data_IF_172983263708
#
_entry.id   IF_172983263708
#
_cell.length_a   1.000
_cell.length_b   1.000
_cell.length_c   1.000
_cell.angle_alpha   90.00
_cell.angle_beta   90.00
_cell.angle_gamma   90.00
#
_symmetry.space_group_name_H-M   'P 1'
#
loop_
_entity.id
_entity.type
_entity.pdbx_description
1 polymer ?
#
# COMPACT_ATOMS: atom_id res chain seq x y z
N UNK A 1 -4.69 3.52 2.22
CA UNK A 1 -5.25 2.46 3.15
C UNK A 1 -3.75 1.73 4.28
N UNK A 2 -4.80 1.36 5.69
CA UNK A 2 -3.36 0.91 6.35
C UNK A 2 -4.64 -1.06 6.78
N UNK A 3 -3.81 -1.75 6.60
CA UNK A 3 -4.06 -2.96 6.86
C UNK A 3 -3.40 -3.90 8.03
N UNK A 4 -3.19 -3.31 9.07
CA UNK A 4 -2.60 -4.41 9.99
C UNK A 4 -2.46 -5.62 10.44
N UNK A 5 -1.88 -6.45 10.23
CA UNK A 5 -1.98 -7.66 10.26
C UNK A 5 -1.42 -8.44 11.44
N UNK A 6 -1.85 -9.46 12.07
CA UNK A 6 -2.03 -9.77 13.20
C UNK A 6 -1.26 -11.39 13.16
N UNK A 7 -0.30 -11.51 13.11
CA UNK A 7 0.55 -13.20 13.00
C UNK A 7 0.70 -13.47 14.59
N UNK A 8 0.33 -14.40 14.72
CA UNK A 8 0.23 -14.57 16.02
C UNK A 8 1.31 -15.80 16.54
N UNK A 9 1.59 -16.94 15.49
CA UNK A 9 2.32 -18.08 15.63
C UNK A 9 3.25 -18.53 14.26
N UNK A 10 3.95 -19.38 14.13
CA UNK A 10 4.49 -20.26 12.96
C UNK A 10 4.13 -20.47 12.39
N UNK A 11 2.58 -21.21 12.79
CA UNK A 11 1.82 -21.55 12.12
C UNK A 11 0.65 -21.19 11.34
N UNK A 12 1.02 -19.56 11.63
CA UNK A 12 0.28 -18.92 10.84
C UNK A 12 0.52 -18.79 9.33
N UNK A 13 -0.64 -18.23 8.34
CA UNK A 13 -0.35 -17.91 6.94
C UNK A 13 0.92 -16.97 6.87
N UNK A 14 1.91 -16.89 6.44
CA UNK A 14 3.22 -16.12 5.62
C UNK A 14 2.69 -15.47 4.76
N UNK A 15 1.59 -15.30 4.22
CA UNK A 15 1.76 -14.61 2.51
C UNK A 15 0.15 -14.07 2.86
N UNK A 16 0.07 -12.99 1.93
CA UNK A 16 -0.83 -12.19 2.04
C UNK A 16 -1.40 -11.37 0.97
N UNK A 17 -2.41 -11.72 0.07
CA UNK A 17 -2.90 -11.15 -0.94
C UNK A 17 -3.82 -9.94 -0.90
N UNK A 18 -3.06 -9.08 -1.59
CA UNK A 18 -3.75 -7.21 -1.28
C UNK A 18 -4.85 -7.26 -2.49
N UNK A 19 -5.97 -6.77 -2.42
CA UNK A 19 -6.97 -6.40 -3.59
C UNK A 19 -6.53 -4.95 -3.90
N UNK A 20 -6.10 -4.95 -5.25
CA UNK A 20 -6.27 -3.50 -5.69
C UNK A 20 -7.45 -3.42 -6.76
N UNK A 21 -8.45 -2.06 -6.98
CA UNK A 21 -9.02 -1.53 -7.63
C UNK A 21 -8.05 -1.47 -8.96
N UNK A 22 -8.02 -2.11 -10.32
CA UNK A 22 -7.41 -2.46 -11.33
C UNK A 22 -8.45 -2.05 -12.11
N UNK A 23 -7.93 -1.06 -13.50
CA UNK A 23 -8.49 -1.17 -14.90
C UNK A 23 -8.16 -1.70 -15.97
N UNK A 24 -8.22 -2.47 -16.60
CA UNK A 24 -8.07 -3.19 -17.94
C UNK A 24 -6.90 -2.63 -18.40
N UNK A 25 -6.58 -0.98 -18.20
CA UNK A 25 -5.44 -0.31 -18.78
C UNK A 25 -4.46 0.07 -17.71
N UNK A 26 -4.50 -1.27 -16.43
CA UNK A 26 -3.13 -0.70 -15.67
C UNK A 26 -3.07 -1.70 -15.39
N UNK A 27 -1.48 -2.52 -14.78
CA UNK A 27 -0.84 -3.33 -14.71
C UNK A 27 0.23 -2.56 -13.35
N UNK A 28 0.35 -3.91 -12.24
CA UNK A 28 1.44 -3.55 -11.35
C UNK A 28 2.40 -3.72 -11.82
N UNK A 29 3.44 -3.14 -11.17
CA UNK A 29 5.07 -2.97 -11.35
C UNK A 29 5.52 -3.30 -9.91
N UNK A 30 6.89 -3.95 -9.56
CA UNK A 30 7.46 -3.94 -8.53
C UNK A 30 8.55 -3.04 -8.93
N UNK A 31 9.21 -2.44 -7.94
CA UNK A 31 10.56 -1.42 -8.00
C UNK A 31 11.79 -2.58 -7.56
N UNK A 32 12.75 -1.81 -7.83
CA UNK A 32 14.24 -2.12 -7.01
C UNK A 32 14.56 -2.25 -5.43
N UNK A 33 13.23 -1.16 -4.90
CA UNK A 33 13.59 -0.48 -3.80
C UNK A 33 12.60 -1.58 -3.18
N UNK A 34 11.66 -2.34 -3.58
CA UNK A 34 10.78 -3.55 -3.14
C UNK A 34 9.08 -2.72 -3.01
N UNK A 35 9.06 -1.44 -2.87
CA UNK A 35 8.02 -0.62 -3.48
C UNK A 35 7.35 -1.42 -4.81
N UNK A 36 5.78 -0.82 -4.67
CA UNK A 36 4.71 -1.00 -6.52
C UNK A 36 4.40 0.00 -6.75
N UNK A 37 4.06 -0.03 -7.87
CA UNK A 37 2.63 1.13 -8.74
C UNK A 37 1.77 0.13 -9.34
N UNK A 38 0.90 0.96 -9.39
CA UNK A 38 -0.23 0.02 -10.58
C UNK A 38 -0.07 1.37 -11.78
N UNK A 39 0.29 0.82 -12.94
CA UNK A 39 0.95 2.32 -13.97
C UNK A 39 -0.21 1.33 -14.92
N UNK A 40 -1.21 2.68 -15.59
CA UNK A 40 -1.56 2.40 -17.16
C UNK A 40 -0.79 2.61 -17.85
N UNK A 41 -1.04 2.06 -19.18
CA UNK A 41 -0.59 1.59 -19.94
C UNK A 41 0.37 2.53 -20.68
N UNK A 42 -0.13 4.18 -20.69
CA UNK A 42 0.71 4.97 -21.09
C UNK A 42 2.15 5.61 -19.76
N UNK A 43 2.13 4.54 -18.81
CA UNK A 43 2.66 4.95 -17.91
C UNK A 43 2.62 5.67 -16.77
N UNK A 44 1.55 6.55 -16.58
CA UNK A 44 1.05 7.47 -15.64
C UNK A 44 0.51 6.19 -14.60
N UNK A 45 1.58 6.83 -13.41
CA UNK A 45 1.19 6.18 -11.84
C UNK A 45 -0.21 6.20 -11.22
N UNK A 46 -1.21 5.65 -11.03
CA UNK A 46 -2.43 5.44 -10.42
C UNK A 46 -2.30 4.90 -8.95
N UNK A 47 -1.77 4.52 -8.62
CA UNK A 47 -1.57 4.25 -7.17
C UNK A 47 -0.38 3.83 -6.78
N UNK A 48 0.40 4.15 -5.48
CA UNK A 48 1.24 3.85 -5.14
C UNK A 48 1.74 2.76 -3.58
N UNK A 49 2.17 1.67 -3.89
CA UNK A 49 2.66 0.86 -2.67
C UNK A 49 3.98 0.60 -2.05
N UNK A 50 3.92 1.58 -1.03
CA UNK A 50 5.17 1.83 -0.25
C UNK A 50 5.91 0.11 -0.19
N UNK A 51 7.18 0.33 0.36
CA UNK A 51 8.20 -0.58 0.81
C UNK A 51 6.87 -1.45 1.90
N UNK A 52 6.92 -2.80 2.26
CA UNK A 52 6.11 -3.58 3.16
C UNK A 52 6.84 -3.46 4.27
N UNK A 53 6.34 -3.41 5.19
CA UNK A 53 7.01 -3.38 6.50
C UNK A 53 6.34 -4.58 7.66
N UNK A 54 7.06 -5.43 8.22
CA UNK A 54 6.53 -6.18 9.84
C UNK A 54 7.83 -5.99 10.32
N UNK A 55 7.05 -6.32 12.04
CA UNK A 55 8.12 -5.90 13.32
C UNK A 55 7.44 -7.30 14.23
N UNK A 56 8.82 -7.70 14.67
CA UNK A 56 8.68 -9.06 15.98
C UNK A 56 7.83 -8.34 16.56
N UNK A 57 7.59 -9.88 18.35
CA UNK A 57 7.45 -8.89 19.52
C UNK A 57 8.31 -8.09 20.26
N UNK A 58 9.72 -8.65 20.06
CA UNK A 58 11.14 -8.31 20.56
C UNK A 58 10.91 -6.61 19.53
N UNK A 59 10.37 -6.12 18.45
CA UNK A 59 10.47 -5.14 17.55
C UNK A 59 11.42 -4.87 16.90
N UNK A 60 11.58 -6.06 16.97
CA UNK A 60 12.92 -5.96 15.47
C UNK A 60 12.17 -6.61 13.90
N UNK A 61 13.03 -5.93 13.25
CA UNK A 61 12.72 -5.92 11.44
C UNK A 61 12.33 -7.40 11.31
N UNK A 62 11.42 -7.57 10.09
CA UNK A 62 11.29 -8.99 9.72
C UNK A 62 11.35 -9.13 7.93
N UNK A 63 11.88 -9.34 7.71
CA UNK A 63 12.37 -9.36 5.78
C UNK A 63 10.61 -9.74 5.46
N UNK A 64 10.14 -9.00 4.77
CA UNK A 64 8.35 -8.57 3.98
C UNK A 64 8.12 -8.59 2.93
N UNK A 65 8.92 -8.34 1.60
CA UNK A 65 8.96 -8.32 0.11
C UNK A 65 7.43 -8.48 -0.40
N UNK A 66 7.48 -7.51 -1.56
CA UNK A 66 5.84 -7.77 -2.77
C UNK A 66 6.59 -8.75 -3.51
N UNK A 67 6.00 -9.98 -3.49
CA UNK A 67 5.54 -10.31 -4.83
C UNK A 67 4.56 -10.34 -5.79
N UNK A 68 4.92 -9.72 -7.25
CA UNK A 68 3.54 -9.60 -8.17
C UNK A 68 3.00 -10.88 -8.87
N UNK A 69 1.93 -10.93 -8.86
CA UNK A 69 1.17 -12.19 -9.23
C UNK A 69 0.11 -11.89 -10.70
N UNK A 70 0.63 -11.17 -11.59
CA UNK A 70 -0.30 -10.87 -12.55
C UNK A 70 -1.03 -9.30 -12.19
N UNK A 71 -1.63 -9.04 -11.57
CA UNK A 71 -2.33 -7.60 -10.56
C UNK A 71 -2.68 -7.60 -9.13
N UNK A 72 -2.37 -8.48 -8.75
CA UNK A 72 -1.99 -8.78 -7.37
C UNK A 72 -0.75 -8.60 -6.48
N UNK A 73 -0.68 -7.39 -5.81
CA UNK A 73 0.56 -7.51 -4.90
C UNK A 73 0.31 -8.77 -3.78
N UNK A 74 1.13 -9.52 -3.28
CA UNK A 74 1.41 -10.40 -2.27
C UNK A 74 2.50 -9.91 -1.47
N UNK A 75 2.20 -9.87 -0.24
CA UNK A 75 3.22 -9.61 0.89
C UNK A 75 3.73 -11.01 1.38
N UNK A 76 4.79 -11.75 1.63
CA UNK A 76 5.77 -12.74 2.25
C UNK A 76 6.14 -12.03 3.80
N UNK A 77 6.10 -12.48 3.99
CA UNK A 77 6.53 -12.72 5.53
C UNK A 77 7.93 -13.87 5.77
N UNK A 78 9.11 -13.26 6.24
CA UNK A 78 9.85 -14.29 5.87
C UNK A 78 10.97 -14.48 7.13
N UNK A 79 10.19 -14.86 8.38
CA UNK A 79 10.81 -15.30 9.64
C UNK A 79 12.10 -16.14 9.91
N UNK A 80 12.84 -15.95 10.44
CA UNK A 80 14.16 -16.14 10.83
C UNK A 80 13.71 -17.36 12.26
N UNK A 81 14.63 -18.05 12.46
CA UNK A 81 14.82 -19.24 13.80
C UNK A 81 14.44 -17.91 15.52
N UNK A 82 15.44 -16.52 15.27
CA UNK A 82 15.30 -15.34 16.47
C UNK A 82 13.78 -15.10 16.19
N UNK A 83 12.78 -14.93 15.08
CA UNK A 83 11.69 -14.00 15.36
C UNK A 83 11.19 -14.26 16.71
N UNK A 84 10.44 -13.88 16.94
CA UNK A 84 9.40 -13.62 17.95
C UNK A 84 7.87 -13.11 17.82
N UNK A 85 7.28 -14.40 18.46
CA UNK A 85 5.79 -13.99 17.58
C UNK A 85 4.90 -13.66 19.23
N UNK A 86 3.89 -12.57 18.75
CA UNK A 86 3.53 -12.45 17.44
C UNK A 86 4.44 -11.25 16.24
N UNK A 87 4.49 -11.31 15.11
CA UNK A 87 4.77 -10.36 14.51
C UNK A 87 3.34 -9.58 13.73
N UNK A 88 3.62 -8.40 13.51
CA UNK A 88 2.61 -7.67 12.94
C UNK A 88 3.17 -7.02 11.65
N UNK A 89 2.49 -6.89 10.95
CA UNK A 89 3.02 -6.08 9.35
C UNK A 89 1.71 -5.43 8.84
N UNK A 90 2.38 -4.81 7.88
CA UNK A 90 1.41 -3.78 7.35
C UNK A 90 2.27 -3.58 5.54
N UNK A 91 1.07 -3.57 4.69
CA UNK A 91 1.66 -3.23 3.36
C UNK A 91 1.11 -2.17 3.56
N UNK A 92 2.02 -1.10 3.65
CA UNK A 92 1.37 0.81 3.54
C UNK A 92 1.32 0.89 2.11
N UNK A 93 -0.33 0.67 1.91
CA UNK A 93 -0.61 0.83 0.56
C UNK A 93 -1.75 1.48 -0.04
N UNK A 94 -2.00 1.93 -1.20
CA UNK A 94 -3.29 2.26 -1.98
C UNK A 94 -3.43 3.76 -1.58
N UNK A 95 -2.35 4.58 -2.14
CA UNK A 95 -2.67 6.32 -2.29
C UNK A 95 -2.62 6.28 -3.66
N UNK A 96 -4.11 6.49 -4.06
CA UNK A 96 -4.37 6.91 -5.59
C UNK A 96 -3.25 8.05 -5.31
N UNK A 97 -3.10 8.90 -6.91
CA UNK A 97 -2.11 9.90 -7.03
C UNK A 97 -2.30 10.72 -8.12
N UNK A 98 -2.09 11.92 -8.06
CA UNK A 98 -2.11 13.06 -9.03
C UNK A 98 -4.19 13.08 -8.85
N UNK A 99 -4.74 12.86 -10.16
CA UNK A 99 -6.01 13.08 -9.75
C UNK A 99 -6.57 11.96 -9.31
N UNK A 100 -6.55 10.57 -9.09
CA UNK A 100 -6.94 9.68 -8.95
C UNK A 100 -6.99 9.92 -6.94
N UNK A 101 -6.25 10.48 -6.58
CA UNK A 101 -5.84 10.69 -4.92
C UNK A 101 -6.98 10.99 -4.84
N UNK A 102 -7.23 10.68 -3.13
CA UNK A 102 -8.90 11.16 -2.73
C UNK A 102 -8.91 11.71 -1.53
N UNK A 103 -9.13 13.34 -0.81
CA UNK A 103 -9.59 14.22 -2.07
C UNK A 103 -8.26 14.50 -3.29
N UNK A 104 -8.96 14.65 -4.79
CA UNK A 104 -8.40 15.05 -5.78
C UNK A 104 -7.27 15.88 -5.62
N UNK A 105 -6.21 16.15 -5.57
CA UNK A 105 -5.18 17.07 -5.39
C UNK A 105 -5.41 18.13 -6.10
N UNK A 106 -6.08 18.61 -7.07
CA UNK A 106 -7.02 19.69 -7.67
C UNK A 106 -7.64 20.58 -6.95
N UNK A 107 -7.78 19.88 -5.62
CA UNK A 107 -8.86 20.68 -4.73
C UNK A 107 -7.71 21.70 -3.46
N UNK A 108 -6.90 21.46 -3.54
CA UNK A 108 -5.56 22.40 -3.00
C UNK A 108 -4.93 23.43 -3.69
N UNK A 109 -5.31 24.11 -4.38
CA UNK A 109 -4.59 25.56 -5.20
C UNK A 109 -4.77 26.52 -3.90
N UNK A 110 -3.49 26.54 -3.43
CA UNK A 110 -3.09 27.65 -3.08
C UNK A 110 -3.11 28.97 -4.24
N UNK A 111 -3.70 30.02 -3.23
CA UNK A 111 -3.74 31.13 -3.98
C UNK A 111 -5.34 31.44 -4.01
N UNK A 112 -5.67 32.29 -3.40
CA UNK A 112 -6.75 33.33 -3.08
C UNK A 112 -7.99 33.39 -4.22
N UNK A 113 -9.26 33.27 -3.96
CA UNK A 113 -10.63 33.86 -4.23
C UNK A 113 -11.64 33.36 -3.17
N UNK A 114 -13.12 34.58 -3.10
CA UNK A 114 -13.29 34.81 -1.98
C UNK A 114 -14.14 33.59 -1.30
N UNK A 115 -14.89 33.60 0.10
CA UNK A 115 -15.52 33.14 0.68
C UNK A 115 -17.12 33.76 -0.08
N UNK A 116 -17.73 32.65 -0.56
CA UNK A 116 -19.15 33.10 -0.20
C UNK A 116 -19.77 31.94 0.23
N UNK A 117 -20.27 32.35 1.63
CA UNK A 117 -21.51 32.02 2.23
C UNK A 117 -22.80 31.60 1.32
N UNK A 118 -23.17 30.29 1.08
CA UNK A 118 -24.28 30.08 0.28
C UNK A 118 -25.53 29.54 2.14
N UNK A 119 -25.79 29.66 2.67
CA UNK A 119 -26.54 29.37 3.34
C UNK A 119 -27.68 28.35 3.13
N UNK A 120 -28.30 27.37 4.21
CA UNK A 120 -28.77 26.40 4.54
C UNK A 120 -30.16 26.99 4.09
N UNK A 121 -30.66 26.31 3.18
CA UNK A 121 -32.19 25.90 3.55
C UNK A 121 -32.78 24.50 3.17
#
# INVERSE_FOLDING_TARGET
MQTLIHIPSADSPMTYDFQVNTSPDTSLKLHEDGSASLESQTGTVVALYKIPWAIDAAGQSVQTPFEIEGNIPRQRILPTENTQYPILADPQGGYGVGPYAWPPLACISSHGAPVRELLIN
#
